data_IF_523329623430
#
_entry.id   IF_523329623430
#
_cell.length_a   1.000
_cell.length_b   1.000
_cell.length_c   1.000
_cell.angle_alpha   90.00
_cell.angle_beta   90.00
_cell.angle_gamma   90.00
#
_symmetry.space_group_name_H-M   'P 1'
#
loop_
_entity.id
_entity.type
_entity.pdbx_description
1 polymer ?
#
# COMPACT_ATOMS: atom_id res chain seq x y z
N UNK A 1 -3.46 11.55 -13.69
CA UNK A 1 -2.51 11.50 -12.69
C UNK A 1 -1.90 10.37 -12.84
N UNK A 2 -0.92 9.82 -12.31
CA UNK A 2 0.17 8.58 -12.13
C UNK A 2 -0.17 8.00 -10.77
N UNK A 3 0.28 6.74 -10.87
CA UNK A 3 0.22 5.47 -9.45
C UNK A 3 1.35 5.26 -9.59
N UNK A 4 2.87 5.41 -8.95
CA UNK A 4 3.81 5.51 -8.87
C UNK A 4 4.12 3.82 -7.55
N UNK A 5 4.95 2.53 -7.45
CA UNK A 5 4.89 1.85 -6.40
C UNK A 5 6.25 1.81 -6.18
N UNK A 6 7.10 1.82 -5.03
CA UNK A 6 8.21 2.32 -4.63
C UNK A 6 8.29 0.49 -3.73
N UNK A 7 9.28 -0.05 -4.59
CA UNK A 7 9.60 -1.59 -3.85
C UNK A 7 11.37 -1.67 -3.81
N UNK A 8 11.42 -2.69 -2.71
CA UNK A 8 12.77 -2.94 -2.40
C UNK A 8 13.07 -3.48 -0.78
N UNK A 9 13.77 -3.91 -0.78
CA UNK A 9 13.87 -4.96 0.83
C UNK A 9 13.89 -3.36 2.02
N UNK A 10 13.87 -3.99 3.08
CA UNK A 10 14.12 -3.31 4.47
C UNK A 10 15.24 -2.85 4.51
N UNK A 11 14.77 -1.93 4.52
CA UNK A 11 17.00 -0.82 5.05
C UNK A 11 17.11 0.09 3.58
N UNK A 12 16.45 -0.08 2.53
CA UNK A 12 16.87 -0.16 1.29
C UNK A 12 16.88 1.43 0.79
N UNK A 13 16.35 1.98 2.20
CA UNK A 13 15.97 3.80 1.19
C UNK A 13 14.48 4.11 0.76
N UNK A 14 13.66 2.99 0.99
CA UNK A 14 12.22 3.33 0.05
C UNK A 14 11.56 4.49 1.07
N UNK A 15 11.60 4.63 2.31
CA UNK A 15 11.12 5.54 2.42
C UNK A 15 11.37 7.13 3.01
N UNK A 16 12.49 7.01 2.23
CA UNK A 16 13.30 8.34 1.86
C UNK A 16 12.62 8.50 0.42
N UNK A 17 12.61 7.96 -0.64
CA UNK A 17 12.24 8.12 -1.90
C UNK A 17 10.62 8.19 -1.87
N UNK A 18 10.06 7.03 -1.17
CA UNK A 18 8.74 8.04 -0.55
C UNK A 18 8.44 9.54 0.01
N UNK A 19 9.25 9.63 1.10
CA UNK A 19 9.00 11.01 1.34
C UNK A 19 9.43 12.37 0.41
N UNK A 20 10.76 12.15 -0.41
CA UNK A 20 10.45 13.04 -1.90
C UNK A 20 9.77 12.93 -2.59
N UNK A 21 8.76 12.25 -2.62
CA UNK A 21 7.83 12.26 -3.65
C UNK A 21 6.97 13.50 -2.47
N UNK A 22 6.45 12.63 -1.51
CA UNK A 22 5.84 13.32 -0.52
C UNK A 22 5.79 15.25 -0.86
N UNK A 23 7.05 15.20 -0.52
CA UNK A 23 8.04 17.13 -0.51
C UNK A 23 7.48 17.55 -2.38
N UNK A 24 6.89 16.88 -3.24
CA UNK A 24 7.07 16.95 -4.38
C UNK A 24 5.57 17.25 -5.11
N UNK A 25 4.69 16.96 -3.83
CA UNK A 25 3.39 17.17 -3.84
C UNK A 25 2.61 15.57 -4.77
N UNK A 26 3.38 14.40 -4.06
CA UNK A 26 2.31 13.46 -4.53
C UNK A 26 1.36 12.97 -3.15
N UNK A 27 0.49 12.31 -3.48
CA UNK A 27 0.27 12.00 -1.97
C UNK A 27 0.48 10.47 -1.87
N UNK A 28 0.42 10.58 -0.59
CA UNK A 28 1.70 8.55 0.15
C UNK A 28 0.29 7.63 0.26
N UNK A 29 0.88 6.85 -0.40
CA UNK A 29 0.13 5.22 0.88
C UNK A 29 0.97 4.69 1.06
N UNK A 30 0.42 4.08 1.99
CA UNK A 30 1.39 3.01 2.79
C UNK A 30 0.61 1.89 2.77
N UNK A 31 1.48 0.70 2.60
CA UNK A 31 -0.06 -0.46 2.34
C UNK A 31 -0.30 -1.21 3.84
N UNK A 32 1.57 -0.93 4.40
CA UNK A 32 1.13 -1.34 6.01
C UNK A 32 0.06 -0.45 6.70
N UNK A 33 -0.14 0.39 6.42
CA UNK A 33 -1.46 1.28 7.49
C UNK A 33 -2.68 0.06 7.60
N UNK A 34 -3.04 -0.55 6.50
CA UNK A 34 -4.51 -1.45 6.50
C UNK A 34 -4.38 -2.28 7.83
N UNK A 35 -3.19 -2.44 7.80
CA UNK A 35 -2.79 -3.83 9.12
C UNK A 35 -2.84 -2.99 9.95
N UNK A 36 -3.00 -1.76 10.66
CA UNK A 36 -2.41 -0.75 11.84
C UNK A 36 -4.16 -0.44 11.93
N UNK A 37 -4.66 -0.54 10.57
CA UNK A 37 -6.00 0.13 11.25
C UNK A 37 -7.00 -1.14 11.26
N UNK A 38 -6.67 -2.60 11.06
CA UNK A 38 -7.51 -3.53 10.87
C UNK A 38 -7.14 -4.16 12.58
N UNK A 39 -5.97 -4.50 13.05
CA UNK A 39 -5.19 -4.26 14.34
C UNK A 39 -6.40 -3.03 15.39
N UNK A 40 -6.23 -2.00 15.06
CA UNK A 40 -7.27 -1.16 15.69
C UNK A 40 -8.73 -1.37 15.76
N UNK A 41 -9.36 -1.49 14.94
CA UNK A 41 -10.80 -1.69 14.47
C UNK A 41 -10.96 -3.23 15.44
N UNK A 42 -9.92 -4.43 15.50
CA UNK A 42 -9.63 -5.52 16.31
C UNK A 42 -9.69 -5.18 17.60
N UNK A 43 -9.70 -4.27 18.30
CA UNK A 43 -8.87 -3.61 19.74
C UNK A 43 -7.50 -3.78 20.11
N UNK A 44 -7.12 -4.80 18.93
CA UNK A 44 -5.75 -5.39 19.72
C UNK A 44 -4.76 -4.39 19.54
N UNK A 45 -3.65 -4.85 20.61
CA UNK A 45 -2.60 -4.07 20.77
C UNK A 45 -1.52 -4.15 18.89
N UNK A 46 -0.69 -2.67 19.07
CA UNK A 46 0.11 -2.57 17.78
C UNK A 46 1.62 -3.25 17.77
N UNK A 47 1.42 -4.85 17.69
CA UNK A 47 3.05 -4.87 17.93
C UNK A 47 3.39 -6.19 16.83
N UNK A 48 4.34 -6.75 16.73
CA UNK A 48 5.08 -7.48 15.55
C UNK A 48 4.20 -8.37 15.21
N UNK A 49 3.69 -9.37 16.61
CA UNK A 49 2.64 -10.40 16.86
C UNK A 49 1.69 -10.65 15.79
N UNK A 50 0.78 -9.32 16.58
CA UNK A 50 -0.59 -9.06 15.94
C UNK A 50 -0.01 -8.64 14.52
N UNK A 51 0.67 -7.79 14.31
CA UNK A 51 0.54 -7.19 12.53
C UNK A 51 1.08 -8.56 11.33
N UNK A 52 1.99 -9.79 12.02
CA UNK A 52 2.08 -10.20 11.38
C UNK A 52 0.50 -11.65 11.34
N UNK A 53 0.12 -11.84 12.28
CA UNK A 53 -1.41 -12.38 12.19
C UNK A 53 -2.30 -11.69 11.46
N UNK A 54 -2.11 -10.36 11.83
CA UNK A 54 -3.13 -9.64 10.75
C UNK A 54 -2.83 -9.54 8.93
N UNK A 55 -2.30 -9.59 8.97
CA UNK A 55 -1.61 -9.47 7.61
C UNK A 55 -1.39 -10.73 6.44
N UNK A 56 -1.14 -12.16 7.76
CA UNK A 56 -1.27 -13.29 7.04
C UNK A 56 -3.18 -13.43 7.28
N UNK A 57 -3.73 -12.86 8.09
CA UNK A 57 -5.67 -13.18 7.56
C UNK A 57 -5.56 -12.36 6.78
N UNK A 58 -5.52 -11.24 6.02
CA UNK A 58 -5.96 -9.96 5.68
C UNK A 58 -5.76 -10.93 3.90
N UNK A 59 -4.34 -11.99 4.05
CA UNK A 59 -4.04 -12.41 2.82
C UNK A 59 -4.88 -14.00 2.46
N UNK A 60 -5.32 -14.24 4.06
CA UNK A 60 -6.40 -16.13 3.72
C UNK A 60 -7.71 -15.51 3.23
N UNK A 61 -7.90 -13.95 3.61
CA UNK A 61 -9.37 -13.82 3.24
C UNK A 61 -9.49 -13.52 1.52
N UNK A 62 -8.90 -12.39 1.36
CA UNK A 62 -8.72 -11.52 0.32
C UNK A 62 -7.93 -11.87 -1.11
N UNK A 63 -7.07 -12.99 -0.06
CA UNK A 63 -5.64 -13.64 -1.31
C UNK A 63 -4.40 -12.50 -1.49
N UNK A 64 -3.80 -13.24 -2.29
CA UNK A 64 -2.09 -12.20 -2.34
C UNK A 64 -2.24 -11.00 -2.46
N UNK A 65 -3.75 -10.51 -3.90
CA UNK A 65 -3.81 -9.47 -3.76
C UNK A 65 -4.07 -7.96 -2.77
N UNK A 66 -4.90 -8.50 -1.47
CA UNK A 66 -5.61 -8.01 -0.92
C UNK A 66 -5.03 -6.71 -0.67
N UNK A 67 -4.07 -6.19 -0.12
CA UNK A 67 -3.49 -4.89 0.06
C UNK A 67 -3.59 -3.97 -1.06
N UNK A 68 -3.61 -4.45 -2.24
CA UNK A 68 -3.80 -3.60 -3.32
C UNK A 68 -5.87 -3.46 -3.33
N UNK A 69 -6.64 -4.28 -3.37
CA UNK A 69 -7.95 -4.13 -3.40
C UNK A 69 -8.21 -3.08 -1.88
N UNK A 70 -7.92 -3.31 -1.22
CA UNK A 70 -8.33 -2.62 0.18
C UNK A 70 -7.83 -1.37 0.18
N UNK A 71 -6.87 -1.00 -0.95
CA UNK A 71 -6.43 0.74 -0.60
C UNK A 71 -6.92 1.49 -1.93
N UNK A 72 -7.68 0.15 -2.69
CA UNK A 72 -7.80 1.03 -4.63
C UNK A 72 -8.94 2.01 -4.61
N UNK A 73 -9.99 2.02 -2.85
CA UNK A 73 -10.61 3.67 -3.08
C UNK A 73 -10.04 4.65 -2.34
N UNK A 74 -8.67 4.37 -1.28
CA UNK A 74 -8.09 4.99 -1.44
C UNK A 74 -7.09 5.83 -2.18
N UNK A 75 -6.49 4.89 -2.75
CA UNK A 75 -5.85 5.40 -4.10
C UNK A 75 -6.65 6.09 -5.32
N UNK A 76 -7.90 5.81 -5.07
CA UNK A 76 -8.97 6.46 -6.07
C UNK A 76 -9.23 7.95 -5.77
N UNK A 77 -9.65 7.88 -4.59
CA UNK A 77 -9.78 9.48 -3.91
C UNK A 77 -8.77 10.09 -3.82
N UNK A 78 -6.96 9.20 -3.64
CA UNK A 78 -6.00 10.49 -3.91
C UNK A 78 -5.78 10.60 -5.30
N UNK A 79 -5.92 10.28 -6.12
CA UNK A 79 -5.72 10.42 -7.71
C UNK A 79 -6.47 11.65 -8.24
N UNK A 80 -8.13 11.76 -7.48
CA UNK A 80 -8.73 12.99 -7.88
C UNK A 80 -7.61 14.32 -7.60
N UNK A 81 -7.03 14.27 -6.48
CA UNK A 81 -6.41 15.55 -6.20
C UNK A 81 -4.30 15.62 -6.45
N UNK A 82 -3.98 14.73 -6.32
CA UNK A 82 -2.70 14.40 -6.79
C UNK A 82 -2.03 13.46 -7.03
N UNK A 83 -1.22 12.88 -7.87
CA UNK A 83 -0.73 11.47 -8.49
C UNK A 83 -0.14 11.26 -6.72
N UNK A 84 -0.11 9.85 -6.37
CA UNK A 84 -0.04 8.92 -5.94
C UNK A 84 1.18 7.79 -5.84
N UNK A 85 2.06 7.92 -4.68
CA UNK A 85 3.31 7.35 -4.36
C UNK A 85 2.72 5.83 -3.24
N UNK A 86 2.94 4.51 -3.68
CA UNK A 86 2.61 3.81 -2.87
C UNK A 86 3.60 3.22 -2.60
N UNK A 87 4.02 2.95 -0.89
CA UNK A 87 4.75 2.44 -0.27
C UNK A 87 4.99 1.05 0.11
N UNK A 88 5.61 0.39 0.28
CA UNK A 88 5.17 -1.68 0.43
C UNK A 88 4.58 -2.06 -0.72
N UNK A 89 4.60 -1.92 -1.50
CA UNK A 89 3.95 -3.18 -2.30
C UNK A 89 4.59 -4.59 -2.13
N UNK A 90 4.32 -5.66 -2.05
CA UNK A 90 4.39 -7.13 -0.91
C UNK A 90 4.69 -8.48 -2.35
N UNK A 91 3.53 -8.05 -3.04
CA UNK A 91 3.28 -9.20 -3.95
C UNK A 91 3.09 -9.15 -5.13
N UNK A 92 3.49 -10.11 -6.51
CA UNK A 92 3.47 -9.79 -7.76
C UNK A 92 1.85 -9.76 -7.99
N UNK A 93 1.07 -10.49 -7.26
CA UNK A 93 -0.61 -10.21 -7.34
C UNK A 93 -1.11 -8.62 -7.16
N UNK A 94 -0.62 -7.87 -6.31
CA UNK A 94 -1.04 -6.30 -5.89
C UNK A 94 -0.25 -5.69 -7.20
N UNK A 95 0.71 -6.26 -7.77
CA UNK A 95 1.22 -5.24 -8.53
C UNK A 95 0.28 -5.52 -10.02
N UNK A 96 0.25 -6.66 -10.57
CA UNK A 96 -0.41 -7.14 -11.62
C UNK A 96 -2.13 -6.60 -11.47
N UNK A 97 -2.45 -6.73 -10.19
CA UNK A 97 -4.10 -6.14 -9.78
C UNK A 97 -3.90 -4.73 -10.17
N UNK A 98 -3.00 -3.76 -9.90
CA UNK A 98 -2.86 -2.65 -9.72
C UNK A 98 -2.30 -2.28 -11.46
N UNK A 99 -1.79 -2.65 -11.86
CA UNK A 99 -1.42 -2.78 -13.57
C UNK A 99 -2.25 -3.25 -14.21
N UNK A 100 -3.32 -3.93 -14.23
CA UNK A 100 -4.72 -4.38 -15.07
C UNK A 100 -5.61 -3.08 -14.60
N UNK A 101 -5.53 -2.60 -13.79
CA UNK A 101 -6.49 -1.45 -13.25
C UNK A 101 -6.31 -0.57 -13.67
N UNK A 102 -5.13 0.14 -13.71
CA UNK A 102 -4.43 1.84 -14.08
C UNK A 102 -3.68 1.60 -15.33
N UNK A 103 -3.80 0.55 -15.78
CA UNK A 103 -3.03 0.51 -17.17
C UNK A 103 -1.47 1.05 -17.81
N UNK A 104 -1.53 1.82 -18.05
CA UNK A 104 -0.61 2.91 -18.63
C UNK A 104 0.06 4.30 -17.36
N UNK A 105 -1.21 4.13 -16.08
CA UNK A 105 -0.97 5.16 -15.37
C UNK A 105 -0.14 4.65 -14.31
N UNK A 106 0.03 3.36 -14.19
CA UNK A 106 0.92 2.67 -13.32
C UNK A 106 2.10 2.18 -13.60
N UNK A 107 3.32 2.71 -12.94
CA UNK A 107 4.44 2.18 -12.54
C UNK A 107 5.29 1.99 -11.50
#
# INVERSE_FOLDING_TARGET
MKVVSIVGMAGAGKSEVARVFEENGFIRIRFGDITDEEIRKRGLELNEENERHIRELLRQEYGMSAYARLNLARIDSALKNSNVVIDGLYSWEEYTFLKDYYGEDFC
#
